data_IF_859884880899
#
_entry.id   IF_859884880899
#
_cell.length_a   1.000
_cell.length_b   1.000
_cell.length_c   1.000
_cell.angle_alpha   90.00
_cell.angle_beta   90.00
_cell.angle_gamma   90.00
#
_symmetry.space_group_name_H-M   'P 1'
#
loop_
_entity.id
_entity.type
_entity.pdbx_description
1 polymer ?
#
# COMPACT_ATOMS: atom_id res chain seq x y z
N UNK A 1 25.69 -2.07 34.51
CA UNK A 1 27.17 -2.50 34.59
C UNK A 1 27.87 -3.62 34.96
N UNK A 2 27.28 -4.37 35.66
CA UNK A 2 28.32 -5.34 36.65
C UNK A 2 28.52 -6.60 35.70
N UNK A 3 27.48 -6.60 34.69
CA UNK A 3 27.20 -7.81 33.94
C UNK A 3 28.96 -7.51 32.27
N UNK A 4 28.39 -6.90 32.12
CA UNK A 4 30.25 -6.67 31.08
C UNK A 4 31.37 -7.14 31.88
N UNK A 5 31.30 -7.62 32.83
CA UNK A 5 32.46 -7.82 33.87
C UNK A 5 32.01 -9.90 34.01
N UNK A 6 31.03 -10.20 33.43
CA UNK A 6 30.78 -12.01 33.77
C UNK A 6 31.03 -12.69 32.45
N UNK A 7 31.44 -12.48 31.36
CA UNK A 7 31.67 -12.70 30.16
C UNK A 7 30.67 -13.00 29.64
N UNK A 8 29.61 -12.33 29.55
CA UNK A 8 28.65 -13.01 29.08
C UNK A 8 28.63 -12.90 27.17
N UNK A 9 27.55 -13.83 26.84
CA UNK A 9 26.90 -14.58 25.30
C UNK A 9 25.68 -13.45 24.83
N UNK A 10 25.34 -13.33 26.01
CA UNK A 10 23.64 -12.90 25.58
C UNK A 10 23.35 -12.18 27.27
N UNK A 11 23.04 -10.72 27.01
CA UNK A 11 22.19 -10.18 27.85
C UNK A 11 20.76 -9.71 27.93
N UNK A 12 20.10 -9.50 28.48
CA UNK A 12 18.63 -9.52 28.86
C UNK A 12 18.62 -8.12 29.75
N UNK A 13 18.27 -7.04 29.11
CA UNK A 13 18.08 -5.86 29.53
C UNK A 13 16.44 -5.83 30.21
N UNK A 14 15.90 -5.39 31.33
CA UNK A 14 14.50 -5.53 31.27
C UNK A 14 13.55 -4.62 30.64
N UNK A 15 14.19 -3.46 30.76
CA UNK A 15 13.22 -2.45 29.95
C UNK A 15 14.62 -1.25 29.79
N UNK A 16 14.44 -0.27 28.82
CA UNK A 16 14.91 0.86 28.51
C UNK A 16 14.02 1.85 28.39
N UNK A 17 14.28 2.92 29.81
CA UNK A 17 13.77 3.68 30.42
C UNK A 17 14.26 5.10 29.85
N UNK A 18 15.07 4.66 30.12
CA UNK A 18 16.61 6.31 30.07
C UNK A 18 17.80 6.20 29.45
N UNK A 19 18.52 7.35 28.82
CA UNK A 19 19.62 7.50 28.05
C UNK A 19 20.97 6.44 28.54
N UNK A 20 20.82 6.74 29.56
CA UNK A 20 22.32 6.20 30.38
C UNK A 20 21.87 3.93 30.37
N UNK A 21 20.57 3.99 30.17
CA UNK A 21 20.42 2.25 30.26
C UNK A 21 20.65 1.76 28.67
N UNK A 22 19.84 3.02 27.77
CA UNK A 22 19.91 2.72 26.04
C UNK A 22 21.81 2.71 26.10
N UNK A 23 22.43 3.49 26.01
CA UNK A 23 23.56 3.49 25.98
C UNK A 23 24.30 2.30 26.11
N UNK A 24 23.95 1.81 27.53
CA UNK A 24 24.67 1.06 28.34
C UNK A 24 24.54 -0.69 26.73
N UNK A 25 23.17 -0.90 26.54
CA UNK A 25 22.84 -1.74 25.98
C UNK A 25 22.91 -1.96 24.49
N UNK A 26 23.22 -0.66 24.24
CA UNK A 26 24.03 -0.40 22.58
C UNK A 26 25.80 -0.41 22.58
N UNK A 27 26.40 -0.84 23.82
CA UNK A 27 27.55 -0.25 23.88
C UNK A 27 28.07 -1.56 23.59
N UNK A 28 27.02 -2.93 24.81
CA UNK A 28 27.21 -4.03 24.81
C UNK A 28 27.13 -4.58 23.50
N UNK A 29 25.74 -4.32 23.13
CA UNK A 29 25.61 -4.82 21.57
C UNK A 29 26.51 -4.46 20.34
N UNK A 30 27.51 -3.18 20.29
CA UNK A 30 28.17 -3.22 19.49
C UNK A 30 29.66 -3.91 20.02
N UNK A 31 29.66 -4.35 21.18
CA UNK A 31 31.19 -5.42 21.18
C UNK A 31 30.91 -6.68 21.27
N UNK A 32 29.64 -6.80 20.44
CA UNK A 32 29.31 -8.44 19.67
C UNK A 32 28.61 -9.29 20.64
N UNK A 33 27.77 -8.72 21.89
CA UNK A 33 27.09 -9.31 23.00
C UNK A 33 25.60 -9.09 21.89
N UNK A 34 24.65 -10.37 22.32
CA UNK A 34 23.16 -10.31 21.74
C UNK A 34 22.60 -9.76 22.53
N UNK A 35 21.96 -8.44 22.83
CA UNK A 35 21.32 -7.97 23.96
C UNK A 35 19.55 -7.95 23.54
N UNK A 36 18.84 -8.38 24.39
CA UNK A 36 17.44 -8.20 24.56
C UNK A 36 16.77 -7.09 25.34
N UNK A 37 15.95 -6.37 24.62
CA UNK A 37 15.18 -5.07 25.76
C UNK A 37 13.87 -5.19 25.40
N UNK A 38 13.55 -4.41 26.05
CA UNK A 38 11.56 -3.94 26.37
C UNK A 38 12.09 -2.56 26.34
N UNK A 39 10.82 -1.66 25.32
CA UNK A 39 10.77 -0.54 25.35
C UNK A 39 9.21 -0.41 24.90
N UNK A 40 8.16 0.85 25.75
CA UNK A 40 7.00 1.18 25.35
C UNK A 40 6.57 1.89 24.66
N UNK A 41 6.30 1.24 23.28
CA UNK A 41 5.95 2.15 22.26
C UNK A 41 5.25 1.52 21.30
N UNK A 42 4.52 2.18 20.24
CA UNK A 42 2.94 1.74 19.87
C UNK A 42 3.42 0.60 18.65
N UNK A 43 4.50 0.87 18.31
CA UNK A 43 4.66 -0.21 16.85
C UNK A 43 6.15 -0.21 16.83
N UNK A 44 7.31 -0.93 15.42
CA UNK A 44 8.24 -1.12 15.50
C UNK A 44 9.14 0.01 14.74
N UNK A 45 8.61 0.55 14.32
CA UNK A 45 9.21 1.99 13.33
C UNK A 45 9.40 2.91 14.82
N UNK A 46 8.05 3.26 15.79
CA UNK A 46 8.13 4.00 16.61
C UNK A 46 9.28 4.46 17.54
N UNK A 47 9.76 2.68 17.38
CA UNK A 47 10.97 2.45 18.38
C UNK A 47 12.08 2.60 18.31
N UNK A 48 12.64 3.22 16.87
CA UNK A 48 13.59 3.86 16.71
C UNK A 48 13.34 5.34 16.89
N UNK A 49 12.34 6.16 16.75
CA UNK A 49 12.13 7.56 16.94
C UNK A 49 12.27 7.25 18.24
N UNK A 50 11.54 6.82 18.75
CA UNK A 50 12.16 6.64 21.16
C UNK A 50 13.27 6.68 21.66
N UNK A 51 14.48 5.67 20.63
CA UNK A 51 15.30 5.56 20.61
C UNK A 51 16.33 7.00 20.54
N UNK A 52 16.19 7.81 19.47
CA UNK A 52 16.44 9.15 18.96
C UNK A 52 16.13 9.96 20.46
N UNK A 53 14.80 10.17 20.44
CA UNK A 53 14.32 10.78 21.40
C UNK A 53 15.08 11.02 22.62
N UNK A 54 15.02 9.76 23.50
CA UNK A 54 15.97 10.11 24.62
C UNK A 54 17.03 10.45 24.37
N UNK A 55 18.17 10.41 23.65
CA UNK A 55 19.02 10.78 23.07
C UNK A 55 20.47 9.98 22.46
N UNK A 56 19.77 8.70 21.50
CA UNK A 56 20.99 7.81 21.51
C UNK A 56 21.02 8.46 19.53
N UNK A 57 22.36 8.58 19.51
CA UNK A 57 22.49 9.07 18.16
C UNK A 57 22.09 7.97 16.94
N UNK A 58 21.21 8.10 15.76
CA UNK A 58 20.99 7.56 15.13
C UNK A 58 21.90 6.53 14.22
N UNK A 59 23.29 7.40 14.01
CA UNK A 59 23.77 6.46 13.08
C UNK A 59 24.67 5.11 14.39
N UNK A 60 24.61 5.00 15.43
CA UNK A 60 24.41 4.18 16.74
C UNK A 60 23.74 3.24 16.35
N UNK A 61 21.85 3.42 16.01
CA UNK A 61 20.87 2.56 15.97
C UNK A 61 21.12 1.64 14.90
N UNK A 62 21.14 2.25 13.42
CA UNK A 62 21.46 1.92 12.58
C UNK A 62 22.66 0.97 12.35
N UNK A 63 23.66 0.84 13.21
CA UNK A 63 24.82 -0.02 13.41
C UNK A 63 24.50 -0.88 14.28
N UNK A 64 23.83 -0.89 14.87
CA UNK A 64 23.83 -1.82 16.66
C UNK A 64 22.61 -2.63 16.40
N UNK A 65 21.55 -2.04 15.87
CA UNK A 65 19.99 -2.47 16.16
C UNK A 65 19.80 -3.36 14.94
N UNK A 66 19.92 -4.64 15.22
CA UNK A 66 19.60 -5.63 14.33
C UNK A 66 17.85 -5.98 13.88
N UNK A 67 16.52 -6.01 14.89
CA UNK A 67 15.76 -6.01 14.73
C UNK A 67 14.73 -5.78 15.93
N UNK A 68 13.68 -5.13 15.58
CA UNK A 68 13.07 -4.97 16.33
C UNK A 68 11.56 -5.77 16.07
N UNK A 69 10.49 -6.19 17.31
CA UNK A 69 9.52 -6.80 17.17
C UNK A 69 8.27 -5.73 17.93
N UNK A 70 7.69 -5.58 17.17
CA UNK A 70 5.64 -5.11 17.96
C UNK A 70 5.53 -6.33 17.92
N UNK A 71 4.32 -6.15 19.82
CA UNK A 71 3.57 -7.01 19.82
C UNK A 71 1.97 -6.42 20.23
N UNK A 72 0.87 -7.05 19.95
CA UNK A 72 0.18 -6.55 20.69
C UNK A 72 -0.68 -8.17 20.89
N UNK A 73 -1.44 -7.86 21.72
CA UNK A 73 -2.61 -9.40 22.42
C UNK A 73 -4.11 -8.90 22.01
N UNK A 74 -4.59 -10.09 21.11
CA UNK A 74 -5.92 -10.07 20.64
C UNK A 74 -6.89 -10.93 21.69
N UNK A 75 -8.14 -11.33 21.46
CA UNK A 75 -9.22 -12.56 22.35
C UNK A 75 -9.36 -13.42 20.64
N UNK A 76 -9.05 -14.26 21.19
CA UNK A 76 -9.18 -15.35 20.36
C UNK A 76 -10.73 -15.74 20.51
N UNK A 77 -11.46 -15.74 18.92
CA UNK A 77 -12.97 -16.43 19.07
C UNK A 77 -13.57 -17.59 19.84
N UNK A 78 -13.93 -18.21 20.33
CA UNK A 78 -14.90 -19.04 20.76
C UNK A 78 -15.12 -20.29 19.84
N UNK A 79 -14.33 -21.43 19.89
CA UNK A 79 -14.20 -22.38 18.93
C UNK A 79 -16.03 -22.93 18.66
N UNK A 80 -16.39 -23.19 19.72
CA UNK A 80 -17.71 -23.66 19.77
C UNK A 80 -19.16 -22.74 19.15
N UNK A 81 -18.67 -21.24 19.71
CA UNK A 81 -20.05 -20.54 19.22
C UNK A 81 -19.65 -19.25 18.26
N UNK A 82 -18.65 -19.28 17.77
CA UNK A 82 -18.16 -18.46 16.66
C UNK A 82 -19.21 -18.81 15.44
N UNK A 83 -19.58 -17.42 14.87
CA UNK A 83 -20.90 -17.36 13.49
C UNK A 83 -19.75 -16.82 12.32
N UNK A 84 -20.63 -16.90 10.80
CA UNK A 84 -20.05 -16.22 10.16
C UNK A 84 -20.67 -15.15 9.89
N UNK A 85 -19.77 -14.05 9.87
CA UNK A 85 -20.41 -12.49 9.99
C UNK A 85 -20.30 -11.50 8.68
N UNK A 86 -21.00 -11.10 8.55
CA UNK A 86 -21.01 -10.31 6.91
C UNK A 86 -20.92 -8.94 7.61
N UNK A 87 -20.07 -8.47 6.67
CA UNK A 87 -19.28 -7.51 6.64
C UNK A 87 -19.70 -6.26 5.34
N UNK A 88 -19.94 -5.09 5.08
CA UNK A 88 -19.48 -4.27 3.81
C UNK A 88 -18.67 -4.34 3.60
N UNK A 89 -18.50 -4.34 2.02
CA UNK A 89 -17.53 -4.11 1.15
C UNK A 89 -16.56 -2.97 1.69
N UNK A 90 -17.28 -1.49 2.07
CA UNK A 90 -16.07 -0.29 2.32
C UNK A 90 -15.73 -0.70 3.87
N UNK A 91 -16.56 -1.47 4.84
CA UNK A 91 -15.80 -1.73 5.76
C UNK A 91 -15.07 -2.62 5.69
N UNK A 92 -14.85 -3.67 4.84
CA UNK A 92 -13.53 -4.72 4.57
C UNK A 92 -12.06 -4.09 4.17
N UNK A 93 -12.85 -3.32 2.92
CA UNK A 93 -11.66 -1.87 2.72
C UNK A 93 -10.82 -1.25 3.71
N UNK A 94 -11.90 -0.27 4.15
CA UNK A 94 -11.35 0.59 5.68
C UNK A 94 -10.38 -0.33 6.56
N UNK A 95 -10.80 -1.90 6.58
CA UNK A 95 -10.06 -2.26 7.54
C UNK A 95 -8.90 -2.68 7.36
N UNK A 96 -8.47 -2.30 5.77
CA UNK A 96 -7.55 -2.87 5.03
C UNK A 96 -7.55 -4.48 4.69
N UNK A 97 -8.46 -4.78 4.05
CA UNK A 97 -8.53 -5.88 2.74
C UNK A 97 -8.42 -5.41 1.52
N UNK A 98 -7.68 -6.51 1.00
CA UNK A 98 -7.66 -6.25 -0.63
C UNK A 98 -8.87 -6.39 -1.29
N UNK A 99 -9.30 -5.60 -2.41
CA UNK A 99 -10.72 -5.81 -3.64
C UNK A 99 -11.04 -7.09 -3.66
N UNK A 100 -9.49 -8.17 -4.15
CA UNK A 100 -10.13 -8.90 -4.77
C UNK A 100 -10.21 -9.74 -3.73
N UNK A 101 -9.40 -10.09 -2.09
CA UNK A 101 -10.19 -10.96 -1.43
C UNK A 101 -11.80 -11.10 -0.84
N UNK A 102 -12.27 -10.06 -1.27
CA UNK A 102 -13.38 -9.75 -0.24
C UNK A 102 -14.38 -10.42 -0.76
N UNK A 103 -14.56 -10.81 -2.02
CA UNK A 103 -15.55 -11.87 -2.45
C UNK A 103 -15.43 -13.31 -2.08
N UNK A 104 -14.23 -13.63 -1.34
CA UNK A 104 -14.05 -14.76 -1.14
C UNK A 104 -13.83 -14.78 0.64
N UNK A 105 -13.92 -13.89 1.32
CA UNK A 105 -13.85 -13.74 2.91
C UNK A 105 -14.88 -14.16 3.47
N UNK A 106 -14.44 -15.02 4.31
CA UNK A 106 -15.86 -15.52 5.64
C UNK A 106 -14.57 -14.84 6.83
N UNK A 107 -15.46 -14.40 7.20
CA UNK A 107 -15.35 -13.78 8.68
C UNK A 107 -16.43 -14.21 9.64
N UNK A 108 -15.37 -14.27 11.16
CA UNK A 108 -16.08 -14.68 11.87
C UNK A 108 -16.58 -13.75 12.96
N UNK A 109 -17.59 -13.84 13.77
CA UNK A 109 -18.10 -13.04 15.10
C UNK A 109 -18.31 -13.98 16.31
N UNK A 110 -17.99 -13.39 17.56
CA UNK A 110 -18.42 -13.30 19.06
C UNK A 110 -19.94 -13.59 18.93
N UNK A 111 -20.69 -15.21 19.41
CA UNK A 111 -21.80 -15.53 19.95
C UNK A 111 -21.80 -15.03 21.28
N UNK A 112 -21.08 -15.93 21.76
CA UNK A 112 -21.42 -16.15 23.45
C UNK A 112 -22.23 -17.38 23.72
N UNK A 113 -21.44 -18.04 24.52
CA UNK A 113 -21.94 -19.69 25.07
C UNK A 113 -21.64 -19.40 26.29
N UNK A 114 -21.87 -20.95 27.49
CA UNK A 114 -21.41 -21.25 28.40
C UNK A 114 -19.98 -21.68 28.65
N UNK A 115 -19.56 -21.71 27.47
CA UNK A 115 -17.67 -22.46 27.49
C UNK A 115 -17.05 -21.03 27.21
N UNK A 116 -17.89 -19.90 26.88
CA UNK A 116 -16.93 -18.88 27.20
C UNK A 116 -17.36 -17.59 27.84
N UNK A 117 -17.71 -18.55 28.54
CA UNK A 117 -18.86 -17.43 30.04
C UNK A 117 -19.89 -16.44 29.18
N UNK A 118 -20.26 -16.49 28.07
CA UNK A 118 -20.95 -15.40 27.35
C UNK A 118 -20.65 -14.64 26.79
N UNK A 119 -18.91 -14.81 26.73
CA UNK A 119 -18.52 -13.33 25.92
C UNK A 119 -17.77 -13.49 24.48
N UNK A 120 -18.28 -14.64 24.00
CA UNK A 120 -17.99 -15.31 22.83
C UNK A 120 -16.37 -15.47 22.45
N UNK A 121 -15.35 -14.97 23.40
CA UNK A 121 -13.96 -15.13 23.14
C UNK A 121 -13.66 -16.28 24.21
N UNK A 122 -12.68 -16.85 24.13
CA UNK A 122 -11.62 -17.96 24.90
C UNK A 122 -10.76 -17.82 24.41
N UNK A 123 -9.41 -17.42 25.06
CA UNK A 123 -8.14 -17.06 25.17
C UNK A 123 -7.54 -16.10 24.70
N UNK A 124 -5.81 -16.13 24.34
CA UNK A 124 -5.33 -14.80 23.48
C UNK A 124 -4.74 -15.28 22.16
N UNK A 125 -4.49 -14.24 21.43
CA UNK A 125 -3.77 -14.85 20.15
C UNK A 125 -2.91 -13.22 20.28
N UNK A 126 -1.84 -13.55 19.46
CA UNK A 126 -0.42 -12.52 19.29
C UNK A 126 -0.39 -11.99 18.00
N UNK A 127 -0.76 -10.85 18.02
CA UNK A 127 -0.47 -10.29 16.30
C UNK A 127 1.08 -9.56 16.35
N UNK A 128 2.34 -9.80 15.44
CA UNK A 128 3.27 -9.31 15.46
C UNK A 128 3.66 -8.85 14.59
N UNK A 129 4.93 -7.67 14.80
CA UNK A 129 5.14 -6.77 13.31
C UNK A 129 6.71 -7.31 13.59
N UNK A 130 7.05 -7.17 12.85
CA UNK A 130 8.54 -7.84 13.14
C UNK A 130 9.48 -6.76 12.17
N UNK A 131 10.23 -6.16 12.18
CA UNK A 131 11.20 -4.96 11.18
C UNK A 131 12.71 -5.57 11.84
N UNK A 132 13.09 -5.97 10.59
CA UNK A 132 14.88 -6.32 10.73
C UNK A 132 15.54 -5.33 10.37
N UNK A 133 16.20 -4.56 10.60
CA UNK A 133 17.27 -3.81 10.25
C UNK A 133 17.93 -4.32 9.04
N UNK A 134 17.47 -4.14 7.66
CA UNK A 134 18.37 -4.41 6.73
C UNK A 134 18.83 -3.00 6.32
N UNK A 135 19.85 -3.34 5.16
CA UNK A 135 21.19 -2.23 4.91
C UNK A 135 19.83 -0.86 4.49
N UNK A 136 18.65 -1.11 3.85
CA UNK A 136 17.87 0.05 3.56
C UNK A 136 17.32 0.70 4.56
N UNK A 137 17.06 0.19 5.46
CA UNK A 137 16.21 0.37 7.12
C UNK A 137 17.19 1.27 7.95
N UNK A 138 18.95 0.54 7.66
CA UNK A 138 19.64 1.28 8.34
C UNK A 138 19.63 2.41 7.96
N UNK A 139 19.85 2.48 6.17
CA UNK A 139 20.12 3.93 5.99
C UNK A 139 18.97 4.97 5.95
N UNK A 140 17.96 4.45 6.36
CA UNK A 140 16.89 5.10 6.50
C UNK A 140 16.68 6.13 7.65
N UNK A 141 17.00 4.76 8.99
CA UNK A 141 17.51 5.01 10.13
C UNK A 141 18.72 6.34 10.19
N UNK A 142 20.22 6.34 9.98
CA UNK A 142 20.87 6.70 9.90
C UNK A 142 20.42 8.57 9.29
N UNK A 143 19.63 8.52 8.28
CA UNK A 143 19.19 9.59 7.75
C UNK A 143 18.27 10.61 8.55
N UNK A 144 17.85 9.22 9.43
CA UNK A 144 16.66 10.10 10.52
C UNK A 144 15.24 10.87 9.72
N UNK A 145 14.79 9.96 8.77
CA UNK A 145 13.80 9.71 7.88
C UNK A 145 12.71 9.79 9.03
N UNK A 146 10.99 10.28 8.51
CA UNK A 146 10.36 10.41 9.67
C UNK A 146 9.73 8.91 9.96
N UNK A 147 9.04 9.22 10.98
CA UNK A 147 8.54 7.47 11.18
C UNK A 147 7.76 6.89 9.82
N UNK A 148 7.08 7.57 9.12
CA UNK A 148 5.95 7.18 8.32
C UNK A 148 6.93 6.51 7.29
N UNK A 149 8.10 7.30 6.77
CA UNK A 149 8.88 7.09 5.69
C UNK A 149 9.38 5.81 6.02
N UNK A 150 10.28 6.20 7.70
CA UNK A 150 10.69 4.56 8.11
C UNK A 150 10.09 3.15 8.11
N UNK A 151 8.43 3.42 7.95
CA UNK A 151 7.76 2.39 7.95
C UNK A 151 7.48 2.22 6.15
N UNK A 152 7.44 3.07 6.12
CA UNK A 152 7.48 2.45 4.16
C UNK A 152 8.29 1.89 3.64
N UNK A 153 9.79 1.89 4.42
CA UNK A 153 10.95 1.07 3.85
C UNK A 153 10.91 -0.06 4.21
N UNK A 154 10.62 -0.21 5.78
CA UNK A 154 10.65 -1.83 6.59
C UNK A 154 9.23 -2.63 6.18
N UNK A 155 8.61 -2.05 5.15
CA UNK A 155 7.52 -2.75 4.77
C UNK A 155 8.30 -3.06 3.42
N UNK A 156 8.64 -2.75 2.19
CA UNK A 156 9.14 -2.70 1.19
C UNK A 156 10.23 -3.99 1.21
N UNK A 157 10.77 -3.98 2.51
CA UNK A 157 11.93 -4.40 2.84
C UNK A 157 11.46 -5.90 3.55
N UNK A 158 9.90 -6.01 3.62
CA UNK A 158 9.15 -6.97 3.75
C UNK A 158 8.60 -7.66 5.57
N UNK A 159 8.77 -5.97 6.10
CA UNK A 159 7.57 -6.04 7.37
C UNK A 159 6.44 -6.32 7.13
N UNK A 160 5.79 -7.07 8.22
CA UNK A 160 4.09 -7.52 8.13
C UNK A 160 3.94 -6.08 9.17
N UNK A 161 2.84 -5.25 8.83
CA UNK A 161 2.32 -3.97 10.23
C UNK A 161 1.58 -5.47 11.46
N UNK A 162 1.40 -4.83 12.49
CA UNK A 162 0.29 -4.97 13.74
C UNK A 162 -0.88 -5.50 12.71
N UNK A 163 -1.24 -4.45 11.51
CA UNK A 163 -3.08 -4.60 11.25
C UNK A 163 -3.02 -5.77 10.23
N UNK A 164 -1.88 -5.73 9.57
CA UNK A 164 -2.01 -7.02 8.40
C UNK A 164 -1.63 -8.45 9.36
N UNK A 165 -1.14 -8.50 9.99
CA UNK A 165 -0.71 -9.68 11.03
C UNK A 165 -2.01 -10.04 11.62
N UNK A 166 -3.08 -9.23 12.28
CA UNK A 166 -4.14 -8.84 13.11
C UNK A 166 -5.10 -10.05 11.93
N UNK A 167 -5.37 -9.19 10.78
CA UNK A 167 -6.33 -9.20 9.75
C UNK A 167 -5.95 -10.98 9.23
N UNK A 168 -4.76 -11.26 9.40
CA UNK A 168 -4.53 -12.73 9.02
C UNK A 168 -5.04 -13.47 9.85
N UNK A 169 -4.95 -13.39 10.88
CA UNK A 169 -5.93 -13.90 12.27
C UNK A 169 -7.66 -14.17 12.14
N UNK A 170 -8.10 -12.96 11.06
CA UNK A 170 -9.08 -12.57 11.30
C UNK A 170 -9.44 -13.75 9.57
N UNK A 171 -9.07 -13.29 8.80
CA UNK A 171 -8.91 -14.18 7.58
C UNK A 171 -8.85 -16.00 7.95
N UNK A 172 -8.01 -16.38 9.17
CA UNK A 172 -7.97 -17.80 10.04
C UNK A 172 -8.94 -17.96 10.41
N UNK A 173 -9.79 -16.89 10.85
CA UNK A 173 -11.17 -17.07 11.63
C UNK A 173 -10.67 -17.53 13.22
N UNK A 174 -9.54 -17.29 13.55
CA UNK A 174 -9.05 -16.96 14.77
C UNK A 174 -9.57 -16.30 15.93
N UNK A 175 -9.48 -14.70 15.33
CA UNK A 175 -10.29 -13.43 15.94
C UNK A 175 -11.00 -12.84 14.99
N UNK A 176 -11.83 -11.97 15.51
CA UNK A 176 -12.84 -11.03 15.21
C UNK A 176 -12.50 -9.96 14.65
N UNK A 177 -13.14 -9.48 12.84
CA UNK A 177 -12.60 -8.03 12.34
C UNK A 177 -12.67 -6.50 13.63
N UNK A 178 -13.78 -6.57 15.02
CA UNK A 178 -14.01 -5.87 16.22
C UNK A 178 -12.69 -6.33 16.54
N UNK A 179 -12.19 -6.94 17.32
CA UNK A 179 -11.13 -7.41 18.24
C UNK A 179 -9.67 -6.63 16.88
N UNK A 180 -9.63 -7.24 15.86
CA UNK A 180 -8.31 -6.62 15.16
C UNK A 180 -8.73 -4.97 15.10
N UNK A 181 -9.74 -4.09 14.38
CA UNK A 181 -10.21 -2.85 15.07
C UNK A 181 -9.48 -2.16 16.17
N UNK A 182 -10.15 -3.16 17.13
CA UNK A 182 -9.42 -2.49 18.66
C UNK A 182 -8.51 -2.44 19.16
N UNK A 183 -7.46 -3.60 18.46
CA UNK A 183 -6.10 -3.88 19.06
C UNK A 183 -5.00 -3.20 17.66
N UNK A 184 -5.81 -2.54 17.02
CA UNK A 184 -4.51 -2.24 15.89
C UNK A 184 -4.88 -1.18 15.31
N UNK A 185 -3.90 0.07 14.63
CA UNK A 185 -4.63 0.95 14.24
C UNK A 185 -4.08 0.49 12.83
N UNK A 186 -4.94 0.88 11.68
CA UNK A 186 -4.46 1.11 10.43
C UNK A 186 -3.91 2.90 9.90
N UNK A 187 -2.34 2.47 9.91
CA UNK A 187 -1.83 3.25 8.93
C UNK A 187 -2.37 3.49 7.76
N UNK A 188 -3.05 4.52 7.52
CA UNK A 188 -3.15 4.70 6.21
C UNK A 188 -2.02 4.20 5.26
N UNK A 189 -2.39 3.30 4.23
CA UNK A 189 -1.77 2.68 3.23
C UNK A 189 -0.61 3.80 2.92
N UNK A 190 0.42 3.90 3.40
CA UNK A 190 1.29 5.15 3.21
C UNK A 190 1.70 4.63 1.57
N UNK A 191 0.57 5.03 0.72
CA UNK A 191 0.91 5.06 -0.85
C UNK A 191 2.26 6.26 -0.73
N UNK A 192 3.12 5.54 -1.62
CA UNK A 192 4.52 6.14 -2.19
C UNK A 192 3.74 7.60 -2.12
N UNK A 193 4.56 8.84 -1.71
CA UNK A 193 4.16 9.85 -1.83
C UNK A 193 3.59 10.54 -2.90
N UNK A 194 4.21 10.03 -4.24
CA UNK A 194 3.34 10.52 -4.82
C UNK A 194 2.16 10.05 -5.90
N UNK A 195 1.68 9.10 -4.84
CA UNK A 195 0.39 8.31 -4.53
C UNK A 195 -0.77 8.95 -4.07
N UNK A 196 -0.26 9.17 -2.72
CA UNK A 196 -0.77 9.96 -2.06
C UNK A 196 -0.99 11.64 -1.82
N UNK A 197 0.17 12.61 -2.88
CA UNK A 197 -0.24 13.17 -3.01
C UNK A 197 0.74 13.82 -4.48
N UNK A 198 0.22 13.29 -5.61
CA UNK A 198 0.69 13.93 -6.82
C UNK A 198 0.31 14.87 -7.24
N UNK A 199 1.29 15.43 -7.39
CA UNK A 199 1.57 16.67 -8.33
C UNK A 199 -0.19 17.14 -8.71
N UNK A 200 -0.84 18.33 -8.19
CA UNK A 200 -1.95 18.33 -8.90
C UNK A 200 -1.12 19.80 -9.80
N UNK A 201 -1.98 19.70 -11.23
CA UNK A 201 -1.64 20.37 -12.02
C UNK A 201 -2.91 21.04 -13.01
N UNK A 202 -2.81 22.22 -12.81
CA UNK A 202 -4.33 22.78 -13.15
C UNK A 202 -3.76 23.61 -14.70
N UNK A 203 -4.71 23.40 -15.57
CA UNK A 203 -4.78 23.64 -17.34
C UNK A 203 -5.67 24.29 -18.06
N UNK A 204 -5.57 25.84 -18.34
CA UNK A 204 -6.40 26.64 -19.12
C UNK A 204 -7.14 26.03 -20.10
N UNK A 205 -7.80 25.93 -21.31
CA UNK A 205 -8.58 25.44 -22.40
C UNK A 205 -7.42 25.91 -23.47
N UNK A 206 -6.37 24.90 -24.48
CA UNK A 206 -5.97 24.62 -25.51
C UNK A 206 -4.56 24.42 -24.61
N UNK A 207 -4.02 24.40 -23.54
CA UNK A 207 -3.13 23.97 -22.95
C UNK A 207 -2.56 22.34 -23.39
N UNK A 208 -1.51 22.25 -23.84
CA UNK A 208 -0.65 21.07 -24.17
C UNK A 208 0.05 20.40 -23.02
N UNK A 209 -0.82 18.98 -22.46
CA UNK A 209 -0.04 18.42 -21.56
C UNK A 209 0.74 17.33 -21.99
N UNK A 210 0.84 16.91 -22.88
CA UNK A 210 1.30 15.59 -23.53
C UNK A 210 1.47 16.52 -25.31
N UNK A 211 2.80 16.18 -25.78
CA UNK A 211 3.46 16.13 -26.88
C UNK A 211 3.87 14.63 -27.62
N UNK A 212 3.41 14.76 -28.92
CA UNK A 212 3.50 13.59 -29.61
C UNK A 212 4.93 13.58 -30.22
N UNK A 213 5.89 12.03 -29.98
CA UNK A 213 7.16 11.96 -30.32
C UNK A 213 8.02 12.52 -28.87
N UNK A 214 7.91 12.99 -27.91
CA UNK A 214 8.17 13.60 -26.82
C UNK A 214 8.84 11.46 -26.30
N UNK A 215 9.79 11.71 -25.08
CA UNK A 215 10.23 11.38 -24.44
C UNK A 215 10.27 11.20 -22.98
N UNK A 216 9.15 11.70 -22.51
CA UNK A 216 9.06 11.82 -21.26
C UNK A 216 7.97 10.67 -20.89
N UNK A 217 7.82 10.48 -19.79
CA UNK A 217 7.36 8.89 -18.66
C UNK A 217 6.32 9.16 -18.55
N UNK A 218 5.83 10.74 -17.48
CA UNK A 218 5.34 10.22 -16.32
C UNK A 218 3.71 10.14 -16.90
N UNK A 219 2.94 10.09 -16.12
CA UNK A 219 1.41 9.43 -16.62
C UNK A 219 0.51 10.00 -15.33
N UNK A 220 -0.65 10.17 -15.96
CA UNK A 220 -1.12 11.66 -15.65
C UNK A 220 -3.02 11.08 -15.07
N UNK A 221 -3.69 11.32 -14.50
CA UNK A 221 -5.08 11.16 -14.37
C UNK A 221 -6.07 12.40 -13.92
N UNK A 222 -6.99 12.25 -15.21
CA UNK A 222 -7.93 13.28 -15.01
C UNK A 222 -9.01 13.39 -13.91
N UNK A 223 -8.65 14.07 -12.83
CA UNK A 223 -9.49 14.63 -11.72
C UNK A 223 -10.52 15.36 -12.12
N UNK A 224 -10.85 16.14 -12.94
CA UNK A 224 -11.85 16.65 -13.10
C UNK A 224 -11.83 18.23 -14.92
N UNK A 225 -12.56 17.76 -15.55
CA UNK A 225 -12.51 18.74 -16.43
C UNK A 225 -12.28 17.59 -17.77
N UNK A 226 -12.08 18.15 -19.11
CA UNK A 226 -11.78 16.96 -20.40
C UNK A 226 -10.35 17.33 -21.02
N UNK A 227 -10.03 16.48 -21.79
CA UNK A 227 -9.00 16.35 -22.30
C UNK A 227 -8.85 15.64 -23.86
N UNK A 228 -7.87 16.30 -25.02
CA UNK A 228 -8.59 16.17 -26.49
C UNK A 228 -7.11 15.09 -26.45
N UNK A 229 -6.98 14.19 -27.12
CA UNK A 229 -6.11 13.42 -28.29
C UNK A 229 -6.27 13.47 -29.70
N UNK A 230 -4.48 13.98 -29.79
CA UNK A 230 -4.17 14.31 -31.00
C UNK A 230 -3.24 13.32 -31.65
N UNK A 231 -3.56 12.92 -32.75
CA UNK A 231 -2.42 12.29 -33.47
C UNK A 231 -2.18 13.18 -34.85
N UNK A 232 -0.74 13.49 -35.20
CA UNK A 232 -0.48 14.43 -36.30
C UNK A 232 -1.39 15.44 -36.46
N UNK A 233 -1.48 16.23 -35.53
CA UNK A 233 -2.46 16.90 -35.29
C UNK A 233 -3.82 17.43 -35.33
N UNK A 234 -4.72 15.69 -36.18
CA UNK A 234 -6.10 15.60 -35.62
C UNK A 234 -6.54 15.20 -34.80
N UNK A 235 -7.36 15.26 -34.06
CA UNK A 235 -8.10 14.72 -32.77
C UNK A 235 -8.84 13.66 -32.89
N UNK A 236 -8.40 12.51 -32.53
CA UNK A 236 -8.90 11.17 -32.55
C UNK A 236 -9.58 10.47 -31.26
N UNK A 237 -9.46 11.41 -30.18
CA UNK A 237 -10.25 10.77 -28.81
C UNK A 237 -10.41 12.06 -27.96
N UNK A 238 -10.87 11.90 -27.27
CA UNK A 238 -11.40 12.52 -26.11
C UNK A 238 -11.33 12.23 -24.73
N UNK A 239 -10.20 12.58 -23.53
CA UNK A 239 -11.01 11.73 -22.44
C UNK A 239 -11.98 12.48 -21.35
N UNK A 240 -12.92 12.14 -20.93
CA UNK A 240 -13.85 12.99 -20.21
C UNK A 240 -14.36 12.44 -18.68
N UNK A 241 -14.11 11.34 -18.47
CA UNK A 241 -14.50 10.74 -17.14
C UNK A 241 -12.91 11.04 -16.31
N UNK A 242 -13.62 11.56 -14.99
CA UNK A 242 -12.87 11.57 -14.08
C UNK A 242 -12.68 9.86 -13.64
N UNK A 243 -11.41 10.20 -13.25
CA UNK A 243 -10.04 8.80 -13.12
C UNK A 243 -9.98 7.98 -13.61
N UNK A 244 -9.94 8.27 -15.27
CA UNK A 244 -9.67 7.66 -16.38
C UNK A 244 -7.82 8.59 -15.78
N UNK A 245 -6.82 7.35 -16.42
CA UNK A 245 -5.64 7.63 -16.80
C UNK A 245 -5.22 7.73 -17.97
N UNK A 246 -4.15 9.02 -18.77
CA UNK A 246 -3.48 8.81 -19.83
C UNK A 246 -2.11 8.74 -19.78
N UNK A 247 -1.26 8.62 -20.92
CA UNK A 247 -0.10 8.66 -21.57
C UNK A 247 1.07 7.02 -20.29
N UNK A 248 -0.14 6.68 -20.05
CA UNK A 248 1.17 5.21 -19.16
C UNK A 248 1.61 4.38 -20.48
N UNK A 249 0.93 4.48 -21.76
CA UNK A 249 1.94 3.39 -22.40
C UNK A 249 3.52 4.01 -23.07
N UNK A 250 3.20 5.31 -23.22
CA UNK A 250 4.99 5.55 -22.90
C UNK A 250 5.79 5.01 -21.95
N UNK A 251 5.33 4.60 -20.97
CA UNK A 251 5.75 4.15 -19.21
C UNK A 251 5.86 2.84 -19.66
N UNK A 252 4.59 2.27 -19.68
CA UNK A 252 4.75 0.64 -20.29
C UNK A 252 5.39 0.12 -21.35
N UNK A 253 5.57 0.48 -22.48
CA UNK A 253 6.04 0.38 -23.61
C UNK A 253 7.43 0.65 -23.99
N UNK A 254 7.87 1.48 -22.83
CA UNK A 254 9.39 2.29 -23.49
C UNK A 254 9.74 2.98 -24.59
N UNK A 255 8.80 3.49 -25.43
CA UNK A 255 8.51 4.04 -26.07
C UNK A 255 8.01 5.60 -26.27
N UNK A 256 8.65 6.28 -27.23
CA UNK A 256 8.24 7.57 -27.64
C UNK A 256 6.56 7.97 -27.41
N UNK A 257 6.32 8.99 -27.14
CA UNK A 257 4.45 9.48 -26.74
C UNK A 257 3.85 9.14 -28.34
N UNK A 258 2.91 8.39 -28.11
CA UNK A 258 2.48 8.30 -29.65
C UNK A 258 1.25 9.09 -29.85
N UNK A 259 0.66 9.92 -29.12
CA UNK A 259 -0.25 11.39 -29.22
C UNK A 259 0.44 12.60 -28.55
N UNK A 260 -0.65 13.75 -28.81
CA UNK A 260 -0.47 14.94 -27.84
C UNK A 260 -2.05 14.57 -27.39
N UNK A 261 -1.92 15.43 -26.02
CA UNK A 261 -2.76 15.29 -25.34
C UNK A 261 -3.00 16.89 -24.89
N UNK A 262 -4.27 17.51 -25.08
CA UNK A 262 -4.51 19.02 -24.81
C UNK A 262 -5.43 19.27 -24.39
N UNK A 263 -5.66 19.99 -23.19
CA UNK A 263 -7.25 20.20 -22.79
C UNK A 263 -8.18 21.10 -23.01
N UNK A 264 -8.92 20.57 -22.91
CA UNK A 264 -10.46 20.92 -23.82
C UNK A 264 -11.09 21.55 -22.06
N UNK A 265 -10.89 23.18 -22.20
CA UNK A 265 -11.62 23.36 -20.91
C UNK A 265 -10.29 23.58 -19.70
N UNK A 266 -10.29 23.63 -19.11
CA UNK A 266 -10.14 23.99 -17.39
C UNK A 266 -10.34 22.77 -17.23
N UNK A 267 -9.16 21.87 -16.87
CA UNK A 267 -9.05 21.07 -16.24
C UNK A 267 -7.86 20.72 -15.06
N UNK A 268 -8.29 19.53 -14.33
CA UNK A 268 -7.45 19.30 -13.21
C UNK A 268 -7.15 18.25 -13.50
N UNK A 269 -5.28 17.72 -13.22
CA UNK A 269 -4.78 16.69 -13.38
C UNK A 269 -3.85 16.03 -12.11
N UNK A 270 -3.63 14.80 -11.94
CA UNK A 270 -2.47 14.41 -11.21
C UNK A 270 -1.90 14.10 -11.89
N UNK A 271 -0.61 13.84 -11.89
CA UNK A 271 0.52 13.91 -12.41
C UNK A 271 1.16 12.40 -11.43
N UNK A 272 2.21 11.95 -12.34
CA UNK A 272 2.52 10.33 -11.62
C UNK A 272 4.18 10.20 -12.45
N UNK A 273 5.00 10.03 -11.85
CA UNK A 273 6.28 9.39 -12.29
C UNK A 273 6.29 8.61 -13.15
N UNK A 274 6.87 8.34 -14.41
CA UNK A 274 6.91 6.83 -14.89
C UNK A 274 7.64 5.91 -15.04
N UNK A 275 8.45 6.18 -14.19
CA UNK A 275 9.73 5.55 -13.52
C UNK A 275 9.31 4.69 -12.80
N UNK A 276 8.35 4.72 -11.62
CA UNK A 276 7.69 4.33 -11.09
C UNK A 276 6.31 3.18 -10.98
N UNK A 277 6.11 2.89 -12.55
CA UNK A 277 4.97 2.69 -13.12
C UNK A 277 5.33 1.09 -12.49
N UNK A 278 6.42 0.48 -13.01
CA UNK A 278 6.77 -1.14 -12.84
C UNK A 278 6.34 -1.57 -11.09
N UNK A 279 6.95 -0.24 -10.16
CA UNK A 279 6.97 -0.55 -8.83
C UNK A 279 5.36 -0.48 -8.47
N UNK A 280 4.63 0.31 -9.17
CA UNK A 280 2.94 0.22 -8.87
C UNK A 280 2.66 -0.81 -9.14
N UNK A 281 2.55 -1.45 -10.39
CA UNK A 281 2.19 -2.59 -10.57
C UNK A 281 2.71 -3.97 -9.75
N UNK A 282 3.97 -4.09 -9.79
CA UNK A 282 4.11 -4.89 -8.58
C UNK A 282 4.12 -5.23 -7.47
N UNK A 283 4.36 -4.16 -6.48
CA UNK A 283 3.83 -3.76 -5.14
C UNK A 283 2.38 -2.99 -5.35
N UNK A 284 1.62 -2.32 -5.80
CA UNK A 284 0.61 -1.97 -5.65
C UNK A 284 -1.17 -2.75 -6.51
N UNK A 285 -1.13 -3.72 -6.33
CA UNK A 285 -2.03 -4.73 -7.47
C UNK A 285 -3.28 -3.75 -7.54
N UNK A 286 -4.05 -2.99 -6.28
CA UNK A 286 -5.60 -2.25 -6.08
C UNK A 286 -5.04 -1.27 -7.44
N UNK A 287 -4.14 -0.69 -7.25
CA UNK A 287 -4.00 0.81 -7.89
C UNK A 287 -3.58 0.50 -9.14
N UNK A 288 -2.80 -0.68 -9.62
CA UNK A 288 -2.68 -1.61 -11.06
C UNK A 288 -3.80 -1.99 -11.59
N UNK A 289 -5.00 -2.42 -10.86
CA UNK A 289 -6.25 -2.98 -11.50
C UNK A 289 -6.60 -1.87 -12.48
N UNK A 290 -7.07 -0.43 -11.54
CA UNK A 290 -7.70 0.38 -11.86
C UNK A 290 -6.96 0.87 -13.57
N UNK A 291 -5.89 1.08 -13.57
CA UNK A 291 -5.14 1.51 -14.73
C UNK A 291 -5.17 0.34 -15.88
N UNK A 292 -5.36 -1.06 -15.51
CA UNK A 292 -5.61 -1.87 -16.62
C UNK A 292 -7.19 -1.88 -16.94
N UNK A 293 -7.88 -1.50 -16.02
CA UNK A 293 -9.23 -1.54 -16.30
C UNK A 293 -9.52 -0.51 -17.44
N UNK A 294 -8.74 0.34 -16.68
CA UNK A 294 -9.14 1.69 -17.73
C UNK A 294 -8.48 1.17 -19.72
N UNK A 295 -7.14 0.27 -19.14
CA UNK A 295 -6.81 -0.06 -20.71
C UNK A 295 -7.56 -0.73 -21.40
N UNK A 296 -8.07 -2.03 -20.84
CA UNK A 296 -9.14 -2.65 -21.65
C UNK A 296 -10.22 -2.40 -21.85
N UNK A 297 -10.71 -1.45 -21.45
CA UNK A 297 -11.82 -0.59 -21.42
C UNK A 297 -11.74 0.27 -22.80
N UNK A 298 -10.60 1.02 -22.82
CA UNK A 298 -9.96 1.53 -24.67
C UNK A 298 -9.90 0.10 -25.40
N UNK A 299 -9.38 -0.75 -25.24
CA UNK A 299 -8.94 -1.33 -25.98
C UNK A 299 -10.75 -2.08 -27.09
N UNK A 300 -10.94 -2.40 -25.84
CA UNK A 300 -13.12 -2.60 -26.05
C UNK A 300 -13.55 -1.76 -26.92
N UNK A 301 -13.50 -0.82 -26.54
CA UNK A 301 -14.09 0.57 -27.57
C UNK A 301 -13.47 0.81 -28.79
N UNK A 302 -12.19 0.34 -29.11
CA UNK A 302 -11.30 0.31 -30.30
C UNK A 302 -11.91 -0.82 -31.03
N UNK A 303 -12.10 -1.68 -30.09
CA UNK A 303 -12.35 -3.50 -30.90
C UNK A 303 -13.86 -3.13 -31.87
N UNK A 304 -14.51 -2.21 -30.62
CA UNK A 304 -15.95 -1.88 -31.02
C UNK A 304 -15.91 -1.21 -32.58
N UNK A 305 -15.64 -0.11 -32.56
CA UNK A 305 -15.22 0.66 -33.74
C UNK A 305 -14.45 -0.09 -35.14
N UNK A 306 -14.16 -1.17 -35.12
CA UNK A 306 -13.39 -1.62 -36.07
C UNK A 306 -14.30 -2.75 -36.48
N UNK A 307 -15.52 -3.46 -35.17
CA UNK A 307 -16.05 -4.35 -36.00
C UNK A 307 -17.23 -3.53 -36.85
N UNK A 308 -17.73 -2.63 -35.97
CA UNK A 308 -18.82 -1.34 -37.13
C UNK A 308 -18.45 -1.06 -38.29
N UNK A 309 -17.26 -0.99 -38.76
CA UNK A 309 -16.53 -0.58 -39.72
C UNK A 309 -16.28 -1.93 -40.76
N UNK A 310 -15.94 -2.60 -40.20
CA UNK A 310 -15.55 -3.84 -40.83
C UNK A 310 -17.14 -4.70 -41.14
N UNK A 311 -18.00 -4.61 -40.98
CA UNK A 311 -19.55 -5.38 -41.05
C UNK A 311 -20.60 -4.58 -41.41
N UNK A 312 -20.07 -3.11 -42.24
CA UNK A 312 -20.88 -2.27 -43.13
C UNK A 312 -21.11 -2.48 -44.03
N UNK A 313 -20.97 -4.04 -44.50
CA UNK A 313 -21.10 -4.57 -46.15
C UNK A 313 -22.84 -4.60 -46.10
N UNK A 314 -23.48 -3.70 -46.97
CA UNK A 314 -24.88 -3.51 -47.63
C UNK A 314 -25.21 -5.05 -48.15
N UNK A 315 -26.26 -6.00 -47.61
CA UNK A 315 -26.77 -7.14 -48.06
C UNK A 315 -27.90 -6.10 -48.79
N UNK A 316 -28.10 -5.97 -50.30
CA UNK A 316 -29.04 -5.68 -50.56
C UNK A 316 -30.19 -6.66 -50.43
N UNK A 317 -31.69 -6.09 -50.36
CA UNK A 317 -32.59 -7.50 -50.69
C UNK A 317 -32.76 -7.74 -51.74
N UNK A 318 -32.77 -8.85 -52.09
CA UNK A 318 -33.41 -9.49 -53.17
C UNK A 318 -34.82 -9.26 -53.72
N UNK A 319 -35.15 -8.76 -54.34
CA UNK A 319 -36.87 -8.66 -55.02
C UNK A 319 -37.16 -9.87 -55.72
N UNK A 320 -37.65 -10.25 -55.08
CA UNK A 320 -38.93 -12.05 -55.56
C UNK A 320 -39.68 -11.76 -56.36
N UNK A 321 -39.22 -11.60 -57.50
CA UNK A 321 -40.47 -12.06 -58.67
C UNK A 321 -41.23 -12.97 -58.44
N UNK A 322 -42.80 -12.92 -58.10
CA UNK A 322 -43.28 -14.08 -58.57
C UNK A 322 -44.05 -14.01 -59.74
N UNK A 323 -44.00 -15.45 -60.93
CA UNK A 323 -44.81 -14.91 -61.78
C UNK A 323 -46.21 -15.45 -61.58
#
# INVERSE_FOLDING_TARGET
KAFLRQDPDIIMVGEIRDIETAEIAMKAAMTGHLVFSTLHTNDSPATVGRLVDIGIPAYLLASSLTMVLSQRLGRRLCTKCKVPANHSREELLSAGFREEEIDDLQLFAPKGCPECNGLGYRGRVGFFELMEVTDEVAKAIQAEVSEEQLRKVAIQEGMYTLREAALQKAREGITSLEEVLRRTVVHEESLPAYLVNPDVEEYEDGDVIIQEANKDKDFFKLVRGKVAVLRGGKKIAEITEPGEYFGEMAAILDEPRSASIVSSGRCVIKRYPGDKLSELIEKYPDVSRHLFRTLVGRLKKTDRIVVQLAGGGRTRPQVVRRA
#
